data_IF_929259233282
#
_entry.id   IF_929259233282
#
_cell.length_a   1.000
_cell.length_b   1.000
_cell.length_c   1.000
_cell.angle_alpha   90.00
_cell.angle_beta   90.00
_cell.angle_gamma   90.00
#
_symmetry.space_group_name_H-M   'P 1'
#
loop_
_entity.id
_entity.type
_entity.pdbx_description
1 polymer ?
#
# COMPACT_ATOMS: atom_id res chain seq x y z
N UNK A 1 15.01 16.03 6.79
CA UNK A 1 13.50 15.36 6.24
C UNK A 1 14.40 13.68 6.70
N UNK A 2 13.06 12.91 6.61
CA UNK A 2 13.42 11.59 7.84
C UNK A 2 13.65 10.83 6.35
N UNK A 3 14.82 9.81 6.16
CA UNK A 3 15.46 8.57 5.41
C UNK A 3 14.38 8.15 4.94
N UNK A 4 13.72 7.42 5.58
CA UNK A 4 12.21 7.35 5.02
C UNK A 4 11.61 7.60 3.83
N UNK A 5 11.24 8.99 3.76
CA UNK A 5 11.04 9.44 3.14
C UNK A 5 11.19 9.80 1.73
N UNK A 6 12.50 9.64 1.44
CA UNK A 6 13.64 9.53 0.50
C UNK A 6 14.11 7.84 0.08
N UNK A 7 12.62 7.35 -0.08
CA UNK A 7 12.53 5.74 -0.81
C UNK A 7 12.67 5.52 -1.57
N UNK A 8 14.24 5.36 -2.34
CA UNK A 8 14.27 4.92 -3.80
C UNK A 8 13.22 3.80 -4.23
N UNK A 9 12.65 4.51 -5.69
CA UNK A 9 11.51 3.73 -6.47
C UNK A 9 9.56 4.13 -5.88
N UNK A 10 9.96 5.06 -5.13
CA UNK A 10 8.43 6.26 -5.26
C UNK A 10 8.16 7.26 -6.24
N UNK A 11 6.86 6.43 -7.25
CA UNK A 11 7.02 7.54 -8.07
C UNK A 11 6.36 8.70 -7.30
N UNK A 12 7.03 9.94 -8.58
CA UNK A 12 7.03 11.67 -8.15
C UNK A 12 5.50 11.96 -7.69
N UNK A 13 4.13 11.34 -8.25
CA UNK A 13 3.23 11.62 -7.95
C UNK A 13 2.83 11.41 -6.25
N UNK A 14 3.56 10.59 -6.20
CA UNK A 14 2.96 9.39 -4.52
C UNK A 14 4.20 10.23 -3.71
N UNK A 15 5.21 11.00 -3.70
CA UNK A 15 6.77 11.39 -2.65
C UNK A 15 5.66 12.35 -1.59
N UNK A 16 4.43 12.90 -1.81
CA UNK A 16 4.38 14.13 -1.29
C UNK A 16 3.09 13.42 -0.07
N UNK A 17 2.25 11.89 -0.41
CA UNK A 17 1.66 11.11 0.19
C UNK A 17 2.09 10.22 1.05
N UNK A 18 3.62 9.59 0.47
CA UNK A 18 4.47 8.68 0.79
C UNK A 18 4.65 9.46 2.16
N UNK A 19 5.55 10.99 1.70
CA UNK A 19 6.19 11.72 2.81
C UNK A 19 5.05 11.82 4.17
N UNK A 20 4.09 12.02 3.75
CA UNK A 20 3.11 12.35 4.98
C UNK A 20 2.92 10.99 6.09
N UNK A 21 2.60 9.72 5.07
CA UNK A 21 2.60 8.30 5.38
C UNK A 21 3.57 7.57 6.57
N UNK A 22 4.50 8.18 5.91
CA UNK A 22 6.01 7.78 6.84
C UNK A 22 6.34 8.34 8.23
N UNK A 23 5.46 9.43 7.96
CA UNK A 23 5.89 10.12 9.16
C UNK A 23 4.67 10.14 10.38
N UNK A 24 3.56 9.69 9.98
CA UNK A 24 2.18 9.27 11.05
C UNK A 24 3.13 8.63 12.49
N UNK A 25 2.32 8.32 13.18
CA UNK A 25 2.55 7.64 14.10
C UNK A 25 2.05 6.27 13.80
N UNK A 26 2.64 4.77 14.79
CA UNK A 26 2.77 3.67 14.25
C UNK A 26 1.14 3.22 14.64
N UNK A 27 0.40 2.48 14.09
CA UNK A 27 -1.29 1.82 14.18
C UNK A 27 -1.15 0.39 14.89
N UNK A 28 -1.66 0.01 15.31
CA UNK A 28 -1.75 -1.38 15.51
C UNK A 28 -1.70 -1.99 14.37
N UNK A 29 -0.99 -3.49 14.03
CA UNK A 29 -0.84 -4.48 12.97
C UNK A 29 -2.11 -4.79 12.80
N UNK A 30 -3.27 -5.23 13.83
CA UNK A 30 -4.65 -5.70 13.77
C UNK A 30 -5.57 -4.77 13.23
N UNK A 31 -5.58 -3.97 12.99
CA UNK A 31 -5.97 -2.68 12.64
C UNK A 31 -6.05 -2.63 10.93
N UNK A 32 -4.65 -2.72 10.72
CA UNK A 32 -4.47 -2.02 9.96
C UNK A 32 -4.63 -3.75 8.87
N UNK A 33 -3.94 -5.16 9.91
CA UNK A 33 -4.99 -5.98 9.03
C UNK A 33 -6.62 -6.23 8.55
N UNK A 34 -7.49 -5.47 9.70
CA UNK A 34 -8.61 -5.27 9.15
C UNK A 34 -9.01 -4.42 8.10
N UNK A 35 -8.76 -3.26 7.99
CA UNK A 35 -8.70 -2.23 7.04
C UNK A 35 -8.10 -2.81 5.57
N UNK A 36 -6.84 -4.03 5.28
CA UNK A 36 -6.49 -4.12 4.15
C UNK A 36 -7.73 -5.17 3.36
N UNK A 37 -8.26 -6.06 4.72
CA UNK A 37 -9.27 -7.61 4.21
C UNK A 37 -10.57 -6.62 4.15
N UNK A 38 -10.96 -5.43 4.93
CA UNK A 38 -12.14 -4.34 4.72
C UNK A 38 -12.00 -3.75 2.57
N UNK A 39 -11.37 -3.08 2.45
CA UNK A 39 -10.71 -2.61 1.62
C UNK A 39 -10.49 -3.79 0.00
N UNK A 40 -10.18 -4.99 0.81
CA UNK A 40 -10.06 -6.04 -0.36
C UNK A 40 -11.83 -6.75 -0.65
N UNK A 41 -12.31 -6.55 0.01
CA UNK A 41 -13.96 -6.90 0.24
C UNK A 41 -14.28 -5.73 -1.13
N UNK A 42 -14.55 -4.27 -0.74
CA UNK A 42 -14.72 -3.42 -1.23
C UNK A 42 -14.41 -3.57 -3.06
N UNK A 43 -12.69 -3.23 -3.34
CA UNK A 43 -12.18 -3.43 -4.39
C UNK A 43 -12.84 -4.67 -5.36
N UNK A 44 -12.84 -5.72 -4.64
CA UNK A 44 -13.50 -7.18 -5.55
C UNK A 44 -15.18 -6.63 -5.59
N UNK A 45 -15.78 -6.05 -5.11
CA UNK A 45 -17.01 -6.25 -5.51
C UNK A 45 -17.56 -4.80 -6.71
N UNK A 46 -16.33 -3.37 -6.83
CA UNK A 46 -16.30 -3.02 -7.89
C UNK A 46 -15.76 -3.25 -8.90
N UNK A 47 -14.41 -4.23 -8.94
CA UNK A 47 -14.33 -5.04 -10.32
C UNK A 47 -14.93 -5.98 -11.02
N UNK A 48 -16.39 -5.99 -9.93
CA UNK A 48 -17.47 -7.19 -10.85
C UNK A 48 -18.41 -6.45 -11.69
N UNK A 49 -18.23 -4.82 -11.59
CA UNK A 49 -18.77 -4.07 -12.82
C UNK A 49 -18.28 -4.44 -13.79
N UNK A 50 -19.54 -4.18 -14.99
CA UNK A 50 -19.03 -4.31 -16.47
C UNK A 50 -18.24 -2.61 -16.36
N UNK A 51 -17.02 -2.39 -17.13
CA UNK A 51 -16.24 -1.38 -17.50
C UNK A 51 -15.32 -0.70 -15.89
N UNK A 52 -15.23 -1.62 -14.83
CA UNK A 52 -14.44 -1.61 -14.17
C UNK A 52 -12.83 -1.04 -14.42
N UNK A 53 -12.53 -0.11 -14.25
CA UNK A 53 -11.23 0.63 -14.49
C UNK A 53 -10.04 -0.36 -13.57
N UNK A 54 -10.50 -1.03 -12.27
CA UNK A 54 -10.02 -1.52 -11.51
C UNK A 54 -8.88 -3.08 -12.13
N UNK A 55 -8.33 -3.05 -12.26
CA UNK A 55 -7.53 -4.60 -12.46
C UNK A 55 -7.52 -5.72 -11.46
N UNK A 56 -8.64 -6.63 -10.95
CA UNK A 56 -9.02 -7.44 -10.08
C UNK A 56 -7.62 -8.06 -10.12
N UNK A 57 -7.10 -8.74 -10.70
CA UNK A 57 -5.37 -9.03 -10.45
C UNK A 57 -4.28 -8.76 -9.56
N UNK A 58 -4.38 -7.10 -10.29
CA UNK A 58 -3.41 -6.26 -9.56
C UNK A 58 -3.57 -6.25 -8.15
N UNK A 59 -5.27 -5.37 -7.96
CA UNK A 59 -5.98 -5.54 -6.47
C UNK A 59 -5.59 -6.64 -5.27
N UNK A 60 -6.14 -8.22 -6.03
CA UNK A 60 -5.50 -9.19 -5.47
C UNK A 60 -4.05 -9.51 -4.84
N UNK A 61 -3.29 -8.90 -5.50
CA UNK A 61 -1.96 -9.19 -5.65
C UNK A 61 -1.49 -7.84 -4.69
N UNK A 62 -2.00 -7.00 -4.64
CA UNK A 62 -1.71 -6.01 -3.50
C UNK A 62 -2.20 -5.70 -1.83
N UNK A 63 -3.47 -6.23 -1.80
CA UNK A 63 -4.12 -7.25 -0.98
C UNK A 63 -2.45 -8.19 -0.10
N UNK A 64 -2.92 -9.19 -0.85
CA UNK A 64 -1.94 -10.26 -0.61
C UNK A 64 -0.37 -10.05 -0.04
N UNK A 65 0.46 -8.96 -0.68
CA UNK A 65 1.66 -8.31 -0.53
C UNK A 65 1.60 -8.17 1.07
N UNK A 66 0.21 -6.88 1.31
CA UNK A 66 -0.18 -6.00 2.22
C UNK A 66 0.10 -6.77 3.80
N UNK A 67 -0.96 -8.46 3.28
CA UNK A 67 -1.55 -9.03 4.26
C UNK A 67 -0.05 -9.65 4.86
N UNK A 68 0.80 -10.16 3.89
CA UNK A 68 2.18 -11.04 4.17
C UNK A 68 3.16 -9.72 4.80
N UNK A 69 3.54 -8.47 4.38
CA UNK A 69 4.05 -7.73 5.33
C UNK A 69 3.69 -7.30 6.71
N UNK A 70 2.59 -6.93 6.53
CA UNK A 70 1.82 -7.29 8.15
C UNK A 70 2.56 -8.28 9.21
N UNK A 71 2.15 -8.95 8.31
CA UNK A 71 2.10 -10.99 9.02
C UNK A 71 3.90 -10.83 9.08
N UNK A 72 4.74 -10.59 8.73
CA UNK A 72 6.40 -10.36 9.12
C UNK A 72 6.53 -9.28 10.65
N UNK A 73 5.81 -8.83 10.95
CA UNK A 73 5.78 -7.49 11.92
C UNK A 73 5.87 -8.16 13.24
N UNK A 74 7.00 -8.08 14.48
CA UNK A 74 6.64 -8.12 15.85
C UNK A 74 7.19 -7.68 16.38
N UNK A 75 7.64 -7.74 17.62
CA UNK A 75 7.78 -6.76 18.82
C UNK A 75 9.02 -6.50 18.91
N UNK A 76 9.82 -7.30 17.74
CA UNK A 76 11.55 -7.02 17.65
C UNK A 76 11.73 -5.90 16.39
N UNK A 77 10.85 -6.09 15.53
CA UNK A 77 10.78 -5.12 14.56
C UNK A 77 11.17 -3.83 14.57
N UNK A 78 12.08 -3.21 13.56
CA UNK A 78 12.70 -1.94 13.55
C UNK A 78 11.71 -0.84 13.62
N UNK A 79 11.41 0.57 14.09
CA UNK A 79 10.33 1.03 14.04
C UNK A 79 10.21 1.66 12.28
N UNK A 80 11.31 2.15 11.81
CA UNK A 80 12.07 2.28 10.57
C UNK A 80 10.82 1.45 9.40
N UNK A 81 11.25 0.04 9.67
CA UNK A 81 10.51 -0.79 8.56
C UNK A 81 9.00 -1.45 9.09
N UNK A 82 8.69 -0.81 10.64
CA UNK A 82 7.20 -1.18 10.63
C UNK A 82 6.42 -0.07 10.08
N UNK A 83 6.84 1.64 9.83
CA UNK A 83 6.40 2.76 9.52
C UNK A 83 6.86 2.22 8.03
N UNK A 84 7.61 1.78 7.54
CA UNK A 84 7.23 1.71 5.97
C UNK A 84 6.52 0.53 5.51
N UNK A 85 6.21 -0.38 6.43
CA UNK A 85 5.23 -1.49 5.88
C UNK A 85 3.85 -0.62 5.92
N UNK A 86 3.54 0.07 7.20
CA UNK A 86 2.47 0.76 7.70
C UNK A 86 2.46 1.65 6.52
N UNK A 87 3.34 2.18 5.66
CA UNK A 87 3.31 3.39 4.80
C UNK A 87 2.45 2.82 3.76
N UNK A 88 3.03 1.85 2.56
CA UNK A 88 2.61 1.06 1.49
C UNK A 88 1.20 0.55 1.82
N UNK A 89 1.78 -0.01 3.05
CA UNK A 89 -0.36 -0.72 3.42
C UNK A 89 -1.43 0.55 3.08
N UNK A 90 -1.14 1.39 4.05
CA UNK A 90 -1.89 2.90 4.20
C UNK A 90 -2.32 3.81 2.73
N UNK A 91 -0.34 3.68 2.10
CA UNK A 91 -0.83 4.54 0.61
C UNK A 91 -2.58 3.15 -0.55
N UNK A 92 -2.18 1.99 -0.64
CA UNK A 92 -3.17 1.40 -0.92
C UNK A 92 -4.59 1.29 -0.40
N UNK A 93 -4.73 2.17 0.43
CA UNK A 93 -5.79 2.03 1.33
C UNK A 93 -6.66 3.50 1.22
N UNK A 94 -5.70 4.25 1.52
CA UNK A 94 -6.44 5.88 1.64
C UNK A 94 -6.59 6.20 0.24
N UNK A 95 -6.22 5.83 -1.07
CA UNK A 95 -6.67 6.51 -2.66
C UNK A 95 -8.01 6.23 -2.77
N UNK A 96 -9.03 5.27 -1.54
CA UNK A 96 -10.47 5.48 -1.76
C UNK A 96 -10.84 5.92 -0.78
N UNK A 97 -10.70 6.48 0.29
CA UNK A 97 -11.50 7.41 1.11
C UNK A 97 -12.10 8.68 0.70
N UNK A 98 -13.56 8.50 0.32
CA UNK A 98 -14.04 9.33 -0.84
C UNK A 98 -14.36 11.64 -0.28
N UNK A 99 -13.30 11.37 0.56
CA UNK A 99 -13.66 12.88 1.35
C UNK A 99 -11.91 13.82 0.93
N UNK A 100 -11.01 12.90 0.20
CA UNK A 100 -10.41 13.80 -0.70
C UNK A 100 -10.47 14.25 -2.51
N UNK A 101 -10.79 15.37 -3.03
CA UNK A 101 -11.40 15.80 -3.94
C UNK A 101 -10.03 15.53 -5.00
N UNK A 102 -10.19 14.10 -5.22
CA UNK A 102 -9.02 13.16 -6.16
C UNK A 102 -10.48 12.42 -7.20
N UNK A 103 -11.02 12.76 -7.88
CA UNK A 103 -11.68 12.18 -8.92
C UNK A 103 -10.97 11.37 -9.52
N UNK A 104 -9.70 10.45 -9.04
CA UNK A 104 -8.92 9.60 -9.80
C UNK A 104 -9.30 8.29 -9.31
N UNK A 105 -10.31 7.79 -9.58
CA UNK A 105 -10.46 5.83 -10.15
C UNK A 105 -9.06 5.62 -11.22
N UNK A 106 -8.18 6.49 -10.82
CA UNK A 106 -7.18 5.87 -11.76
C UNK A 106 -5.90 4.55 -11.18
N UNK A 107 -5.66 3.35 -11.89
CA UNK A 107 -5.52 2.24 -12.22
C UNK A 107 -4.16 2.08 -10.74
N UNK A 108 -4.29 0.62 -10.21
CA UNK A 108 -3.28 0.62 -8.94
C UNK A 108 -2.17 0.57 -9.30
N UNK A 109 -1.43 0.65 -10.03
CA UNK A 109 0.16 0.79 -10.84
C UNK A 109 0.87 1.59 -9.55
N UNK A 110 0.41 2.81 -9.86
CA UNK A 110 1.14 3.62 -8.67
C UNK A 110 1.43 2.52 -6.85
N UNK A 111 0.22 2.21 -6.85
CA UNK A 111 0.30 1.07 -5.32
C UNK A 111 1.33 0.40 -5.46
N UNK A 112 1.05 -0.29 -6.75
CA UNK A 112 2.14 -1.50 -7.09
C UNK A 112 3.66 -1.41 -7.18
N UNK A 113 3.61 0.12 -7.63
CA UNK A 113 5.00 0.90 -7.35
C UNK A 113 5.31 0.89 -5.61
N UNK A 114 4.76 1.54 -5.17
CA UNK A 114 5.14 2.13 -4.17
C UNK A 114 5.21 1.00 -3.29
N UNK A 115 4.36 -0.07 -3.29
CA UNK A 115 4.56 -1.86 -2.56
C UNK A 115 5.67 -1.95 -3.02
N UNK A 116 6.28 -2.33 -4.12
CA UNK A 116 7.15 -2.81 -4.86
C UNK A 116 8.36 -2.26 -4.39
N UNK A 117 9.26 -0.99 -3.92
CA UNK A 117 9.70 -0.21 -3.62
C UNK A 117 10.19 -0.57 -2.17
N UNK A 118 8.99 -0.49 -1.19
CA UNK A 118 9.18 -0.93 0.17
C UNK A 118 9.80 -2.34 0.14
N UNK A 119 8.94 -3.90 -0.64
CA UNK A 119 9.44 -5.03 -0.65
C UNK A 119 10.83 -5.25 -0.98
N UNK A 120 11.34 -4.26 -2.35
CA UNK A 120 12.99 -4.35 -2.28
C UNK A 120 14.21 -3.92 -1.26
N UNK A 121 12.93 -2.54 -0.56
CA UNK A 121 14.18 -2.23 0.19
C UNK A 121 14.05 -3.32 1.57
N UNK A 122 13.09 -3.87 2.08
CA UNK A 122 13.13 -5.09 2.84
C UNK A 122 13.68 -6.50 1.98
N UNK A 123 14.35 -6.57 1.15
CA UNK A 123 14.53 -7.98 0.72
C UNK A 123 13.55 -8.89 0.16
N UNK A 124 12.49 -8.15 0.13
CA UNK A 124 11.30 -9.42 -0.09
C UNK A 124 11.14 -9.40 -2.11
N UNK A 125 12.07 -9.58 -2.56
CA UNK A 125 11.75 -9.49 -4.14
C UNK A 125 11.10 -10.59 -4.59
N UNK A 126 10.43 -11.75 -3.37
CA UNK A 126 9.82 -12.99 -4.18
C UNK A 126 7.81 -12.38 -4.13
N UNK A 127 7.96 -10.96 -3.38
CA UNK A 127 6.89 -11.25 -3.38
C UNK A 127 6.31 -9.84 -4.36
N UNK A 128 6.95 -9.61 -5.42
CA UNK A 128 6.66 -8.18 -5.93
C UNK A 128 5.80 -8.47 -6.67
N UNK A 129 4.92 -7.52 -6.78
CA UNK A 129 3.72 -7.15 -7.58
C UNK A 129 3.85 -6.62 -8.92
N UNK A 130 3.42 -8.10 -10.05
CA UNK A 130 3.19 -7.35 -11.58
C UNK A 130 2.77 -6.59 -12.04
N UNK A 131 3.10 -5.37 -12.02
CA UNK A 131 2.32 -4.36 -12.97
C UNK A 131 2.23 -4.45 -14.42
N UNK A 132 1.04 -4.60 -14.88
CA UNK A 132 1.12 -4.66 -16.40
C UNK A 132 1.38 -3.85 -17.64
#
# INVERSE_FOLDING_TARGET
MSELAELEGIPDASKALWTKLVAEDLRPVHELFKEVKSYQQSISQRSTVQDAEVDPTLAKSLSEASLRLLGTLNESTPENTRRLVQAAVRYFIIEDDADSDLDSILGLDDDAEVMNAVLKKLGHDKWLVDVP
#
